data_IF_568617815510
#
_entry.id   IF_568617815510
#
_cell.length_a   1.000
_cell.length_b   1.000
_cell.length_c   1.000
_cell.angle_alpha   90.00
_cell.angle_beta   90.00
_cell.angle_gamma   90.00
#
_symmetry.space_group_name_H-M   'P 1'
#
loop_
_entity.id
_entity.type
_entity.pdbx_description
1 polymer ?
#
# COMPACT_ATOMS: atom_id res chain seq x y z
N UNK A 1 14.94 19.75 -5.17
CA UNK A 1 13.84 18.72 -5.25
C UNK A 1 13.59 17.83 -3.93
N UNK A 2 12.00 17.44 -3.95
CA UNK A 2 11.91 16.87 -2.96
C UNK A 2 11.60 15.21 -3.29
N UNK A 3 12.47 14.28 -2.65
CA UNK A 3 12.52 12.98 -3.01
C UNK A 3 12.20 12.09 -2.40
N UNK A 4 10.67 11.33 -1.92
CA UNK A 4 10.56 10.11 -1.59
C UNK A 4 11.04 9.07 -1.77
N UNK A 5 11.27 8.17 -0.56
CA UNK A 5 11.93 6.73 -0.52
C UNK A 5 10.21 5.99 -1.00
N UNK A 6 10.25 5.01 -1.57
CA UNK A 6 9.58 4.20 -1.78
C UNK A 6 9.76 2.92 -1.16
N UNK A 7 8.77 2.16 -0.49
CA UNK A 7 8.88 1.00 -0.41
C UNK A 7 7.58 0.06 -0.17
N UNK A 8 7.37 -1.51 -0.65
CA UNK A 8 6.47 -1.73 -0.65
C UNK A 8 6.84 -2.96 0.67
N UNK A 9 5.59 -2.69 1.45
CA UNK A 9 5.61 -3.88 2.67
C UNK A 9 4.55 -5.35 2.05
N UNK A 10 5.21 -6.13 1.61
CA UNK A 10 4.60 -7.73 2.08
C UNK A 10 4.24 -8.41 2.92
N UNK A 11 3.38 -8.84 3.31
CA UNK A 11 3.54 -9.46 4.80
C UNK A 11 3.58 -10.80 4.34
N UNK A 12 4.48 -11.41 4.84
CA UNK A 12 4.49 -13.11 4.75
C UNK A 12 2.99 -13.79 5.29
N UNK A 13 2.36 -14.83 4.82
CA UNK A 13 0.97 -15.14 5.57
C UNK A 13 1.17 -15.77 6.71
N UNK A 14 0.57 -15.54 7.50
CA UNK A 14 0.69 -16.22 8.72
C UNK A 14 -0.42 -18.11 8.31
N UNK A 15 0.06 -18.72 8.62
CA UNK A 15 -0.01 -20.47 8.53
C UNK A 15 -1.43 -20.80 9.38
N UNK A 16 -2.62 -20.94 8.33
CA UNK A 16 -3.82 -20.67 9.00
C UNK A 16 -4.02 -22.13 8.75
N UNK A 17 -5.15 -22.58 10.03
CA UNK A 17 -5.94 -24.10 9.56
C UNK A 17 -6.58 -24.07 7.99
N UNK A 18 -7.05 -24.78 7.28
CA UNK A 18 -8.03 -24.74 6.49
C UNK A 18 -9.24 -24.17 6.01
N UNK A 19 -9.55 -23.94 7.22
CA UNK A 19 -11.12 -23.60 7.54
C UNK A 19 -11.04 -22.81 8.88
N UNK A 20 -9.97 -21.96 8.62
CA UNK A 20 -9.59 -20.94 9.71
C UNK A 20 -11.35 -20.27 10.42
N UNK A 21 -11.20 -20.42 11.74
CA UNK A 21 -12.53 -19.49 12.44
C UNK A 21 -11.86 -17.94 12.07
N UNK A 22 -13.39 -16.93 12.58
CA UNK A 22 -12.31 -15.39 12.64
C UNK A 22 -11.88 -14.77 13.13
N UNK A 23 -11.64 -15.54 14.95
CA UNK A 23 -10.81 -15.47 15.89
C UNK A 23 -9.38 -15.70 14.88
N UNK A 24 -9.33 -16.60 14.75
CA UNK A 24 -7.93 -17.19 14.50
C UNK A 24 -7.34 -16.01 13.11
N UNK A 25 -8.51 -15.97 11.75
CA UNK A 25 -8.32 -14.75 10.88
C UNK A 25 -7.54 -13.49 11.68
N UNK A 26 -8.48 -12.83 12.56
CA UNK A 26 -8.31 -11.47 13.44
C UNK A 26 -6.83 -11.71 14.17
N UNK A 27 -6.50 -12.49 14.60
CA UNK A 27 -5.43 -13.01 15.78
C UNK A 27 -3.99 -12.70 14.08
N UNK A 28 -4.20 -13.48 13.55
CA UNK A 28 -2.94 -13.77 12.61
C UNK A 28 -3.37 -11.99 11.50
N UNK A 29 -4.26 -10.99 11.61
CA UNK A 29 -3.94 -10.14 10.93
C UNK A 29 -3.61 -8.56 11.70
N UNK A 30 -3.81 -9.20 12.87
CA UNK A 30 -2.83 -8.47 14.41
C UNK A 30 -1.79 -8.72 14.25
N UNK A 31 -1.66 -9.79 14.29
CA UNK A 31 0.05 -10.28 14.43
C UNK A 31 1.04 -9.56 13.38
N UNK A 32 0.29 -9.61 11.77
CA UNK A 32 0.94 -9.05 10.59
C UNK A 32 1.20 -7.53 10.69
N UNK A 33 0.07 -7.18 11.75
CA UNK A 33 -0.14 -5.62 11.35
C UNK A 33 0.80 -4.94 12.23
N UNK A 34 1.20 -5.57 13.62
CA UNK A 34 2.12 -5.43 14.46
C UNK A 34 3.41 -5.30 13.60
N UNK A 35 3.65 -6.58 13.21
CA UNK A 35 4.72 -6.45 11.94
C UNK A 35 4.50 -5.13 10.63
N UNK A 36 3.68 -5.27 10.40
CA UNK A 36 3.93 -4.08 9.02
C UNK A 36 4.61 -2.56 9.98
N UNK A 37 3.61 -2.26 10.86
CA UNK A 37 3.48 -1.03 11.68
C UNK A 37 5.44 -0.80 12.11
N UNK A 38 5.87 -2.03 12.57
CA UNK A 38 7.60 -1.83 12.85
C UNK A 38 8.13 -1.60 11.98
N UNK A 39 8.05 -1.94 10.88
CA UNK A 39 8.48 -2.00 9.41
C UNK A 39 8.27 -0.87 8.82
N UNK A 40 7.10 0.10 9.08
CA UNK A 40 6.66 1.41 8.03
C UNK A 40 7.33 2.26 9.40
N UNK A 41 7.64 2.27 10.34
CA UNK A 41 8.28 3.32 11.31
C UNK A 41 8.68 4.42 10.74
N UNK A 42 8.82 5.55 10.96
CA UNK A 42 9.28 6.73 10.09
C UNK A 42 8.78 6.59 8.60
N UNK A 43 7.99 6.20 8.48
CA UNK A 43 7.09 6.51 6.91
C UNK A 43 5.75 6.70 7.18
N UNK A 44 5.37 7.32 5.61
CA UNK A 44 3.75 7.06 5.84
C UNK A 44 3.60 6.12 5.02
N UNK A 45 1.93 5.69 5.55
CA UNK A 45 1.76 4.07 4.89
C UNK A 45 1.02 4.92 3.67
N UNK A 46 1.12 4.01 3.17
CA UNK A 46 -0.57 4.21 2.00
C UNK A 46 -0.78 2.19 1.96
N UNK A 47 -1.85 1.56 2.60
CA UNK A 47 -2.76 0.25 2.53
C UNK A 47 -3.13 0.09 1.44
N UNK A 48 -2.86 -0.89 0.79
CA UNK A 48 -3.71 -1.14 -0.25
C UNK A 48 -5.11 -2.00 0.23
N UNK A 49 -6.26 -1.43 0.01
CA UNK A 49 -7.60 -2.13 0.28
C UNK A 49 -8.42 -2.13 -0.60
N UNK A 50 -9.11 -3.45 -0.85
CA UNK A 50 -10.10 -3.46 -2.05
C UNK A 50 -11.47 -2.36 -2.11
N UNK A 51 -11.34 -2.28 -0.69
CA UNK A 51 -12.53 -1.34 0.21
C UNK A 51 -12.05 0.27 0.18
N UNK A 52 -10.73 0.77 -0.23
CA UNK A 52 -10.37 1.85 -0.60
C UNK A 52 -10.78 2.85 -1.54
N UNK A 53 -10.39 3.59 -1.69
CA UNK A 53 -10.54 4.92 -2.32
C UNK A 53 -9.76 4.17 -3.95
N UNK A 54 -10.63 4.15 -4.95
CA UNK A 54 -9.97 4.40 -6.51
C UNK A 54 -9.49 5.64 -6.94
N UNK A 55 -8.33 5.55 -7.24
CA UNK A 55 -7.69 6.91 -8.14
C UNK A 55 -7.34 6.84 -9.50
N UNK A 56 -7.60 7.86 -10.18
CA UNK A 56 -6.37 7.53 -11.16
C UNK A 56 -4.50 7.81 -11.18
N UNK A 57 -4.38 7.43 -12.29
CA UNK A 57 -2.71 7.71 -12.14
C UNK A 57 -1.99 9.16 -11.49
N UNK A 58 -2.88 9.78 -12.63
CA UNK A 58 -2.20 11.64 -12.58
C UNK A 58 -2.42 12.07 -11.18
N UNK A 59 -3.51 11.30 -10.31
CA UNK A 59 -4.26 11.62 -8.95
C UNK A 59 -3.66 10.65 -8.11
N UNK A 60 -2.81 9.78 -8.22
CA UNK A 60 -1.95 9.53 -7.26
C UNK A 60 -0.50 10.31 -7.44
N UNK A 61 0.20 10.36 -8.89
CA UNK A 61 1.03 11.00 -8.65
C UNK A 61 0.75 12.34 -7.91
N UNK A 62 -0.11 13.29 -7.88
CA UNK A 62 -0.50 14.70 -7.51
C UNK A 62 -0.55 14.03 -5.68
N UNK A 63 -0.80 13.47 -5.96
CA UNK A 63 -0.83 12.75 -4.05
C UNK A 63 0.59 12.73 -3.40
N UNK A 64 1.47 11.86 -3.95
CA UNK A 64 2.65 11.50 -3.54
C UNK A 64 3.72 12.47 -3.74
N UNK A 65 3.09 13.35 -5.16
CA UNK A 65 4.21 15.27 -5.10
C UNK A 65 3.68 15.85 -3.89
N UNK A 66 2.19 15.59 -3.01
CA UNK A 66 2.00 16.64 -2.31
C UNK A 66 2.51 16.32 -0.58
N UNK A 67 2.83 14.56 -0.48
CA UNK A 67 3.84 14.26 0.18
C UNK A 67 4.61 14.66 0.32
N UNK A 68 5.75 14.88 -0.25
CA UNK A 68 7.06 15.09 -0.69
C UNK A 68 7.50 16.42 -0.22
N UNK A 69 6.15 17.51 -0.94
CA UNK A 69 6.17 18.79 -0.62
C UNK A 69 5.71 19.52 1.09
N UNK A 70 5.20 18.67 1.57
CA UNK A 70 5.13 18.52 2.91
C UNK A 70 5.66 17.63 3.79
N UNK A 71 7.26 17.61 3.38
CA UNK A 71 8.60 17.09 4.09
C UNK A 71 8.33 15.48 3.95
N UNK A 72 7.34 14.84 3.69
CA UNK A 72 7.43 12.93 3.69
C UNK A 72 8.60 12.88 3.22
N UNK A 73 9.84 12.03 3.95
CA UNK A 73 10.63 11.21 3.48
C UNK A 73 10.91 9.87 3.20
N UNK A 74 9.80 9.23 3.07
CA UNK A 74 9.38 8.09 2.68
C UNK A 74 7.78 7.85 2.94
N UNK A 75 7.70 6.88 1.93
CA UNK A 75 6.03 6.46 1.60
C UNK A 75 6.15 5.06 1.84
N UNK A 76 5.26 4.01 2.72
CA UNK A 76 5.22 3.04 2.52
C UNK A 76 4.11 2.64 1.77
N UNK A 77 4.41 1.61 0.64
CA UNK A 77 2.94 1.34 0.54
C UNK A 77 2.67 -0.50 0.92
N UNK A 78 1.55 -0.81 1.29
CA UNK A 78 1.14 -1.90 2.35
C UNK A 78 0.52 -3.05 1.77
N UNK A 79 0.62 -4.18 1.19
CA UNK A 79 -0.23 -5.16 0.80
C UNK A 79 0.01 -6.10 1.87
N UNK A 80 -1.66 -6.78 2.13
CA UNK A 80 -1.81 -7.33 2.90
C UNK A 80 -1.86 -8.93 2.60
N UNK A 81 -2.38 -10.05 3.73
CA UNK A 81 -2.58 -11.58 3.19
C UNK A 81 -4.14 -11.28 2.59
N UNK A 82 -4.25 -12.64 2.01
CA UNK A 82 -5.22 -13.09 1.39
C UNK A 82 -6.61 -12.80 2.22
N UNK A 83 -6.51 -12.54 3.67
CA UNK A 83 -7.42 -11.88 4.58
C UNK A 83 -7.57 -10.44 4.61
N UNK A 84 -6.55 -9.66 4.29
CA UNK A 84 -6.26 -7.99 3.52
C UNK A 84 -5.23 -7.60 4.57
N UNK A 85 -6.16 -6.34 5.50
CA UNK A 85 -5.12 -5.72 6.48
C UNK A 85 -6.05 -5.67 7.67
N UNK A 86 -5.14 -5.53 8.97
CA UNK A 86 -6.09 -5.40 10.30
C UNK A 86 -6.43 -3.80 10.41
N UNK A 87 -7.41 -3.10 11.19
CA UNK A 87 -8.00 -2.04 10.58
C UNK A 87 -6.96 -1.30 11.37
N UNK A 88 -6.14 -1.04 12.40
CA UNK A 88 -5.12 -0.50 12.94
C UNK A 88 -4.06 -0.13 11.88
N UNK A 89 -3.75 -0.74 11.01
CA UNK A 89 -3.06 -0.64 9.76
C UNK A 89 -3.64 -0.12 8.88
N UNK A 90 -4.93 0.15 8.37
CA UNK A 90 -5.97 0.73 7.60
C UNK A 90 -5.69 1.94 7.53
N UNK A 91 -6.32 2.24 9.34
CA UNK A 91 -6.62 3.36 9.72
C UNK A 91 -4.81 4.74 10.26
N UNK A 92 -4.11 3.90 9.69
CA UNK A 92 -2.78 4.59 9.94
C UNK A 92 -2.25 5.36 8.72
N UNK A 93 -3.06 4.89 7.27
CA UNK A 93 -2.60 5.27 5.98
C UNK A 93 -3.34 6.55 6.10
N UNK A 94 -2.29 7.42 5.38
CA UNK A 94 -3.29 8.81 4.66
C UNK A 94 -4.39 8.81 3.62
N UNK A 95 -3.96 7.57 2.91
CA UNK A 95 -4.86 7.17 1.57
C UNK A 95 -4.76 5.59 1.91
N UNK A 96 -6.05 5.15 1.81
CA UNK A 96 -6.44 3.82 1.85
C UNK A 96 -6.70 3.67 -0.03
N UNK A 97 -5.78 2.91 -0.52
CA UNK A 97 -5.98 2.78 -2.21
C UNK A 97 -6.21 1.38 -2.57
N UNK A 98 -7.35 1.76 -3.46
CA UNK A 98 -7.78 0.48 -3.94
C UNK A 98 -7.76 0.46 -5.30
N UNK A 99 -6.82 -0.41 -5.77
CA UNK A 99 -6.07 -0.61 -7.42
C UNK A 99 -7.09 -1.18 -8.01
N UNK A 100 -8.09 -1.73 -7.48
CA UNK A 100 -9.20 -2.33 -7.75
C UNK A 100 -10.39 -2.90 -7.02
N UNK A 101 -11.76 -3.37 -7.31
CA UNK A 101 -12.51 -3.86 -6.75
C UNK A 101 -12.68 -5.34 -6.78
N UNK A 102 -11.82 -5.98 -7.72
CA UNK A 102 -11.38 -7.25 -7.66
C UNK A 102 -10.05 -7.75 -7.22
N UNK A 103 -10.20 -8.78 -6.98
CA UNK A 103 -8.99 -9.20 -6.00
C UNK A 103 -7.95 -10.03 -7.00
N UNK A 104 -6.80 -9.66 -6.76
CA UNK A 104 -5.87 -9.73 -7.33
C UNK A 104 -3.96 -10.61 -6.69
N UNK A 105 -3.64 -11.80 -7.49
CA UNK A 105 -2.65 -12.58 -6.68
C UNK A 105 -1.62 -11.12 -5.83
N UNK A 106 -0.62 -11.82 -4.75
CA UNK A 106 -0.31 -10.81 -4.64
C UNK A 106 0.47 -10.15 -5.49
N UNK A 107 1.63 -11.20 -6.01
CA UNK A 107 2.96 -10.84 -6.85
C UNK A 107 2.19 -9.72 -8.35
N UNK A 108 0.92 -10.07 -8.95
CA UNK A 108 0.46 -9.09 -10.03
C UNK A 108 0.40 -7.95 -9.26
N UNK A 109 -0.44 -8.02 -8.26
CA UNK A 109 -0.61 -6.33 -7.39
C UNK A 109 0.76 -5.27 -7.28
N UNK A 110 1.53 -6.31 -6.82
CA UNK A 110 3.06 -5.86 -6.57
C UNK A 110 3.53 -5.20 -7.87
N UNK A 111 3.33 -6.23 -9.38
CA UNK A 111 3.95 -5.41 -10.35
C UNK A 111 3.04 -4.27 -10.79
N UNK A 112 1.37 -4.49 -10.18
CA UNK A 112 0.69 -3.43 -10.92
C UNK A 112 1.11 -2.08 -10.49
N UNK A 113 1.57 -2.06 -8.86
CA UNK A 113 1.88 -1.18 -7.96
C UNK A 113 4.07 -0.51 -8.20
N UNK A 114 4.32 -1.13 -8.66
CA UNK A 114 5.65 -0.95 -8.80
C UNK A 114 5.32 -0.26 -10.27
N UNK A 115 4.47 -0.65 -11.16
CA UNK A 115 4.61 0.33 -12.38
C UNK A 115 3.53 1.51 -12.14
N UNK A 116 2.71 1.61 -11.52
CA UNK A 116 1.78 2.79 -11.00
C UNK A 116 3.16 3.61 -10.49
N UNK A 117 4.23 3.31 -8.94
CA UNK A 117 4.79 4.31 -8.94
C UNK A 117 5.63 5.06 -9.73
N UNK A 118 6.21 4.52 -10.73
CA UNK A 118 7.39 4.37 -11.35
C UNK A 118 6.62 6.03 -12.53
N UNK A 119 5.09 5.41 -13.19
CA UNK A 119 4.15 6.24 -13.76
C UNK A 119 3.91 7.35 -13.32
N UNK A 120 3.97 7.58 -11.70
CA UNK A 120 3.52 8.68 -10.74
C UNK A 120 5.07 9.53 -11.03
N UNK A 121 6.07 8.75 -10.79
CA UNK A 121 7.73 9.53 -11.01
C UNK A 121 7.59 10.26 -12.21
N UNK A 122 7.07 9.74 -13.24
CA UNK A 122 7.29 10.29 -14.95
C UNK A 122 6.28 10.85 -15.21
N UNK A 123 5.26 11.14 -14.56
CA UNK A 123 4.05 12.69 -14.26
C UNK A 123 4.92 13.56 -13.74
N UNK A 124 5.06 13.73 -12.43
CA UNK A 124 5.34 14.23 -11.85
C UNK A 124 6.87 15.07 -12.67
N UNK A 125 7.71 14.42 -13.08
CA UNK A 125 9.03 15.13 -13.81
C UNK A 125 8.44 15.53 -15.26
N UNK A 126 7.35 15.49 -15.60
CA UNK A 126 7.09 15.82 -17.09
C UNK A 126 6.95 14.96 -18.40
N UNK A 127 7.74 13.17 -17.71
CA UNK A 127 7.70 12.73 -18.88
C UNK A 127 6.99 12.14 -19.57
N UNK A 128 7.34 10.89 -20.77
CA UNK A 128 6.15 10.87 -22.09
C UNK A 128 5.86 9.77 -21.91
N UNK A 129 6.12 8.90 -20.42
CA UNK A 129 5.45 7.24 -20.58
C UNK A 129 3.95 7.40 -20.33
N UNK A 130 3.73 8.19 -19.14
CA UNK A 130 1.83 8.55 -19.33
C UNK A 130 1.52 9.12 -20.30
N UNK A 131 0.23 7.93 -21.07
CA UNK A 131 -0.24 8.90 -22.13
C UNK A 131 -1.85 9.01 -22.12
#
# INVERSE_FOLDING_TARGET
>A
GAFCKFRIIEVAEHKLPEQPSETQIQQALKAEGEKILQLAAGSTLIPLCIEGKQIDSPTLAQHLGTLALNGVSAVSFVIGSSHGLCDKVKQSGTLQLSMSRMTFPHQLARVMLCEQIYRAFQIQNHGRYHK
#
